data_IF_027452107539
#
_entry.id   IF_027452107539
#
_cell.length_a   1.000
_cell.length_b   1.000
_cell.length_c   1.000
_cell.angle_alpha   90.00
_cell.angle_beta   90.00
_cell.angle_gamma   90.00
#
_symmetry.space_group_name_H-M   'P 1'
#
loop_
_entity.id
_entity.type
_entity.pdbx_description
1 polymer ?
#
# COMPACT_ATOMS: atom_id res chain seq x y z
N UNK A 1 15.91 -6.33 -11.52
CA UNK A 1 14.80 -6.51 -12.41
C UNK A 1 13.84 -4.90 -12.12
N UNK A 2 13.49 -4.86 -11.22
CA UNK A 2 12.29 -3.55 -10.96
C UNK A 2 12.61 -2.86 -12.13
N UNK A 3 13.74 -2.31 -12.57
CA UNK A 3 13.71 -1.27 -14.18
C UNK A 3 13.08 -1.81 -15.37
N UNK A 4 13.45 -3.31 -15.63
CA UNK A 4 13.30 -4.02 -16.96
C UNK A 4 11.67 -4.00 -16.79
N UNK A 5 11.08 -4.24 -15.34
CA UNK A 5 9.63 -4.41 -15.16
C UNK A 5 8.96 -2.97 -15.35
N UNK A 6 9.41 -1.94 -15.05
CA UNK A 6 8.90 -0.14 -15.44
C UNK A 6 9.00 -0.72 -16.83
N UNK A 7 9.65 -0.57 -17.76
CA UNK A 7 9.76 -0.76 -18.82
C UNK A 7 9.47 -1.66 -19.77
N UNK A 8 8.53 -2.40 -19.37
CA UNK A 8 7.34 -3.57 -19.47
C UNK A 8 5.80 -2.80 -19.26
N UNK A 9 5.80 -1.72 -18.74
CA UNK A 9 4.38 -1.19 -18.35
C UNK A 9 4.14 -1.02 -16.96
N UNK A 10 4.81 -2.30 -15.97
CA UNK A 10 4.49 -2.55 -14.56
C UNK A 10 4.29 -1.04 -13.72
N UNK A 11 4.02 -0.85 -12.68
CA UNK A 11 3.66 0.12 -12.03
C UNK A 11 4.46 -0.70 -10.96
N UNK A 12 5.71 0.44 -10.13
CA UNK A 12 6.37 0.07 -9.45
C UNK A 12 6.54 0.90 -8.21
N UNK A 13 5.68 0.33 -6.91
CA UNK A 13 5.30 0.84 -5.97
C UNK A 13 6.49 1.39 -4.84
N UNK A 14 5.98 1.69 -3.68
CA UNK A 14 6.46 1.77 -2.24
C UNK A 14 6.37 0.49 -1.66
N UNK A 15 7.67 -0.14 -0.66
CA UNK A 15 6.86 -0.73 0.58
C UNK A 15 8.05 -0.40 1.91
N UNK A 16 7.98 1.30 1.62
CA UNK A 16 9.46 1.31 3.05
C UNK A 16 10.67 0.97 2.38
N UNK A 17 11.45 1.56 3.22
CA UNK A 17 12.78 1.22 3.40
C UNK A 17 13.65 0.22 3.97
N UNK A 18 12.90 -0.22 4.93
CA UNK A 18 13.64 -1.03 5.51
C UNK A 18 12.35 -2.23 6.41
N UNK A 19 10.96 -2.08 5.77
CA UNK A 19 9.81 -3.00 6.26
C UNK A 19 9.68 -2.93 8.26
N UNK A 20 10.10 -1.54 8.58
CA UNK A 20 9.39 -1.62 9.79
C UNK A 20 7.44 -1.21 10.12
N UNK A 21 7.62 -1.82 11.39
CA UNK A 21 5.95 -1.04 11.88
C UNK A 21 5.91 0.21 11.58
N UNK A 22 5.32 0.85 11.21
CA UNK A 22 5.51 2.36 10.75
C UNK A 22 5.15 3.13 12.54
N UNK A 23 3.77 2.87 12.92
CA UNK A 23 3.16 3.30 14.19
C UNK A 23 3.94 3.47 15.13
N UNK A 24 5.05 2.84 15.38
CA UNK A 24 6.08 2.57 16.20
C UNK A 24 7.37 3.12 16.38
N UNK A 25 7.49 3.90 14.85
CA UNK A 25 8.54 4.47 14.70
C UNK A 25 8.28 6.34 15.00
N UNK A 26 9.46 7.23 15.48
CA UNK A 26 9.33 8.36 15.78
C UNK A 26 8.88 9.25 14.06
N UNK A 27 9.11 10.59 13.99
CA UNK A 27 8.59 11.27 13.00
C UNK A 27 9.81 11.05 11.83
N UNK A 28 11.03 11.34 12.54
CA UNK A 28 12.20 11.73 11.71
C UNK A 28 12.35 10.42 10.95
N UNK A 29 12.52 9.03 12.01
CA UNK A 29 12.19 7.56 11.51
C UNK A 29 11.08 7.23 10.06
N UNK A 30 10.05 7.77 10.08
CA UNK A 30 8.65 7.39 9.39
C UNK A 30 9.22 7.74 8.55
N UNK A 31 9.55 9.57 8.03
CA UNK A 31 10.29 10.35 7.00
C UNK A 31 11.24 9.62 6.32
N UNK A 32 12.04 8.87 6.83
CA UNK A 32 12.91 8.24 6.52
C UNK A 32 12.76 6.88 5.21
N UNK A 33 11.94 6.46 5.78
CA UNK A 33 11.09 5.08 5.66
C UNK A 33 10.22 5.49 4.38
N UNK A 34 9.49 6.35 4.41
CA UNK A 34 8.39 6.80 3.58
C UNK A 34 9.13 7.32 2.45
N UNK A 35 9.38 8.91 3.11
CA UNK A 35 10.30 9.78 1.53
C UNK A 35 11.40 9.08 0.98
N UNK A 36 12.21 8.25 1.88
CA UNK A 36 13.40 8.05 2.04
C UNK A 36 13.60 6.76 0.78
N UNK A 37 12.73 5.67 1.24
CA UNK A 37 12.06 5.13 -0.14
C UNK A 37 11.76 5.41 -1.22
N UNK A 38 10.91 6.85 -1.11
CA UNK A 38 10.40 6.68 -2.32
C UNK A 38 11.54 7.39 -3.49
N UNK A 39 12.56 8.60 -2.60
CA UNK A 39 13.16 9.14 -3.34
C UNK A 39 14.63 7.83 -3.96
N UNK A 40 14.59 6.93 -3.30
CA UNK A 40 15.67 5.80 -3.82
C UNK A 40 15.26 5.11 -5.23
N UNK A 41 13.66 5.60 -4.49
CA UNK A 41 12.62 4.26 -5.98
C UNK A 41 13.12 5.27 -7.47
N UNK A 42 12.64 6.46 -6.78
CA UNK A 42 12.66 7.64 -8.01
C UNK A 42 14.05 7.98 -8.67
N UNK A 43 15.06 8.07 -8.06
CA UNK A 43 16.42 7.49 -8.93
C UNK A 43 16.81 6.84 -9.63
N UNK A 44 16.40 5.59 -8.89
CA UNK A 44 16.60 4.51 -10.02
C UNK A 44 15.97 4.05 -11.44
N UNK A 45 14.58 4.19 -10.56
CA UNK A 45 13.26 4.33 -12.27
C UNK A 45 13.59 5.50 -12.94
N UNK A 46 13.64 6.57 -12.82
CA UNK A 46 13.56 7.70 -13.30
C UNK A 46 12.03 8.01 -14.09
N UNK A 47 11.61 7.26 -12.97
CA UNK A 47 10.13 8.01 -12.72
C UNK A 47 9.31 8.30 -11.22
N UNK A 48 8.24 8.85 -11.71
CA UNK A 48 7.45 9.21 -10.62
C UNK A 48 6.98 7.73 -9.44
N UNK A 49 7.19 7.79 -8.15
CA UNK A 49 6.26 6.72 -7.64
C UNK A 49 5.20 6.99 -6.87
N UNK A 50 4.11 6.23 -6.89
CA UNK A 50 2.90 6.90 -6.52
C UNK A 50 1.81 6.22 -5.76
N UNK A 51 2.47 4.82 -5.46
CA UNK A 51 1.98 4.00 -4.65
C UNK A 51 2.73 3.51 -3.46
N UNK A 52 2.24 3.13 -2.06
CA UNK A 52 2.45 2.76 -0.92
C UNK A 52 1.85 1.59 -0.72
N UNK A 53 2.48 0.62 -0.15
CA UNK A 53 2.28 -0.62 0.73
C UNK A 53 2.50 -0.47 2.28
N UNK A 54 1.61 -0.30 3.07
CA UNK A 54 2.19 -0.39 4.66
C UNK A 54 2.46 -1.65 5.10
N UNK A 55 4.26 -1.44 5.45
CA UNK A 55 4.53 -3.04 6.35
C UNK A 55 3.34 -3.77 7.48
N UNK A 56 3.00 -4.85 7.30
CA UNK A 56 2.36 -5.65 8.34
C UNK A 56 0.98 -4.97 8.18
N UNK A 57 0.38 -4.34 7.11
CA UNK A 57 -1.07 -3.17 7.28
C UNK A 57 -1.06 -2.51 8.22
N UNK A 58 0.02 -2.03 8.97
CA UNK A 58 -0.01 -1.27 10.26
C UNK A 58 -0.15 0.30 9.77
N UNK A 59 -1.19 0.85 10.06
CA UNK A 59 -1.22 2.30 9.56
C UNK A 59 -2.06 2.94 10.49
N UNK A 60 -1.64 4.06 11.34
CA UNK A 60 -2.47 5.09 11.85
C UNK A 60 -2.79 6.52 10.99
N UNK A 61 -3.09 7.72 11.68
CA UNK A 61 -3.61 8.52 11.17
C UNK A 61 -1.87 9.59 10.82
N UNK A 62 -1.06 9.37 12.12
CA UNK A 62 0.37 10.19 11.30
C UNK A 62 1.06 9.08 10.22
N UNK A 63 0.82 8.17 10.23
CA UNK A 63 1.52 7.22 9.20
C UNK A 63 1.33 7.72 7.83
N UNK A 64 -0.78 8.03 7.73
CA UNK A 64 -1.50 8.09 6.73
C UNK A 64 -0.95 9.83 6.30
N UNK A 65 -0.71 10.78 7.14
CA UNK A 65 -0.07 12.12 7.19
C UNK A 65 1.26 12.06 6.87
N UNK A 66 1.83 11.13 7.31
CA UNK A 66 3.33 11.29 6.52
C UNK A 66 3.40 11.17 5.48
N UNK A 67 2.42 9.54 4.78
CA UNK A 67 2.79 9.50 3.49
C UNK A 67 2.24 10.10 2.51
N UNK A 68 1.04 11.10 2.95
CA UNK A 68 0.81 12.02 1.99
C UNK A 68 1.81 13.48 2.16
N UNK A 69 2.65 13.71 2.96
CA UNK A 69 3.28 14.41 2.92
C UNK A 69 4.68 14.15 2.17
N UNK A 70 5.56 12.62 2.08
CA UNK A 70 6.29 11.98 1.62
C UNK A 70 6.02 12.00 -0.14
N UNK A 71 4.52 12.72 -0.81
CA UNK A 71 4.06 12.97 -1.67
C UNK A 71 3.39 11.80 -2.53
N UNK A 72 3.45 10.21 -1.77
CA UNK A 72 2.27 9.13 -2.54
C UNK A 72 1.11 9.88 -3.29
N UNK A 73 0.55 9.41 -3.52
CA UNK A 73 -1.02 9.58 -4.10
C UNK A 73 -1.98 8.29 -3.43
N UNK A 74 -1.54 7.22 -2.86
CA UNK A 74 -2.23 6.40 -2.65
C UNK A 74 -1.38 5.19 -1.45
N UNK A 75 -2.50 5.01 -0.90
CA UNK A 75 -1.16 3.67 -0.32
C UNK A 75 -2.61 2.77 0.04
N UNK A 76 -1.91 1.60 0.22
CA UNK A 76 -2.63 -0.11 0.92
C UNK A 76 -2.50 -0.73 2.17
N UNK A 77 -3.39 -0.89 2.62
CA UNK A 77 -3.63 -1.60 3.89
C UNK A 77 -3.56 -2.89 3.61
N UNK A 78 -4.15 -3.62 4.88
CA UNK A 78 -4.45 -4.83 5.02
C UNK A 78 -6.01 -5.29 4.34
N UNK A 79 -6.85 -6.35 4.88
CA UNK A 79 -8.27 -7.09 4.69
C UNK A 79 -8.77 -6.27 5.44
N UNK A 80 -10.23 -5.84 5.44
CA UNK A 80 -11.15 -5.42 5.85
C UNK A 80 -10.86 -4.03 7.22
N UNK A 81 -10.09 -2.91 6.47
CA UNK A 81 -9.24 -1.68 7.01
C UNK A 81 -10.45 -1.04 6.66
N UNK A 82 -10.60 -0.11 5.39
CA UNK A 82 -11.06 0.79 5.22
C UNK A 82 -11.12 0.84 3.46
N UNK A 83 -11.60 2.09 2.84
CA UNK A 83 -11.73 1.77 1.78
C UNK A 83 -11.07 3.41 1.12
N UNK A 84 -10.48 4.39 2.26
CA UNK A 84 -10.01 5.35 1.99
C UNK A 84 -8.79 5.37 1.25
N UNK A 85 -8.33 6.68 0.65
CA UNK A 85 -7.19 6.86 -0.32
C UNK A 85 -5.51 6.11 0.16
N UNK A 86 -5.42 6.80 0.91
CA UNK A 86 -4.31 6.35 2.20
C UNK A 86 -4.16 5.20 2.74
N UNK A 87 -5.27 3.74 2.93
CA UNK A 87 -5.40 3.04 3.58
C UNK A 87 -6.21 1.96 2.83
N UNK A 88 -5.76 1.95 1.94
CA UNK A 88 -7.06 1.15 0.55
C UNK A 88 -6.93 -0.28 1.40
N UNK A 89 -8.08 -0.99 1.23
CA UNK A 89 -8.74 -2.12 1.77
C UNK A 89 -7.64 -2.99 0.55
N UNK A 90 -7.39 -4.42 0.75
CA UNK A 90 -6.86 -5.35 -0.43
C UNK A 90 -7.98 -6.72 -0.16
N UNK A 91 -7.60 -7.35 -1.09
CA UNK A 91 -8.08 -8.80 -1.13
C UNK A 91 -7.09 -9.35 -1.10
N UNK A 92 -6.74 -10.09 -0.15
CA UNK A 92 -5.94 -11.66 -0.25
C UNK A 92 -6.42 -12.88 -0.88
N UNK A 93 -5.59 -12.71 -1.79
CA UNK A 93 -5.77 -14.05 -2.94
C UNK A 93 -4.46 -15.53 -3.05
N UNK A 94 -4.07 -15.47 -2.17
CA UNK A 94 -3.06 -16.27 -1.36
C UNK A 94 -4.20 -17.55 -1.11
N UNK A 95 -3.85 -19.06 -1.55
CA UNK A 95 -3.89 -20.26 -1.84
C UNK A 95 -5.67 -20.33 -2.39
N UNK A 96 -6.21 -18.77 -2.81
CA UNK A 96 -7.50 -19.26 -3.34
C UNK A 96 -7.27 -20.67 -4.52
N UNK A 97 -8.67 -21.51 -4.68
CA UNK A 97 -8.92 -21.65 -6.14
C UNK A 97 -9.30 -21.06 -6.72
N UNK A 98 -9.28 -21.24 -8.54
CA UNK A 98 -9.88 -20.12 -9.08
C UNK A 98 -11.31 -19.73 -9.00
N UNK A 99 -12.47 -20.95 -8.13
CA UNK A 99 -13.45 -20.56 -7.75
C UNK A 99 -13.60 -19.70 -6.90
N UNK A 100 -12.63 -19.71 -5.74
CA UNK A 100 -12.93 -18.93 -4.79
C UNK A 100 -12.38 -17.60 -5.47
N UNK A 101 -11.49 -17.02 -6.40
CA UNK A 101 -10.55 -15.96 -6.70
C UNK A 101 -11.58 -15.37 -7.46
N UNK A 102 -12.62 -15.97 -8.48
CA UNK A 102 -13.56 -15.62 -9.16
C UNK A 102 -14.78 -15.03 -8.82
N UNK A 103 -14.90 -15.67 -7.36
CA UNK A 103 -16.16 -15.14 -6.18
C UNK A 103 -15.49 -14.01 -5.48
N UNK A 104 -13.75 -13.66 -5.41
CA UNK A 104 -13.43 -13.01 -4.64
C UNK A 104 -13.29 -11.50 -5.48
N UNK A 105 -13.60 -11.81 -6.73
CA UNK A 105 -13.73 -10.53 -7.72
C UNK A 105 -15.36 -9.80 -8.39
N UNK A 106 -15.82 -10.93 -7.47
CA UNK A 106 -17.30 -10.31 -7.53
C UNK A 106 -17.77 -9.11 -6.81
N UNK A 107 -19.14 -8.25 -7.87
CA UNK A 107 -19.28 -6.90 -6.99
C UNK A 107 -20.21 -7.41 -6.20
N UNK A 108 -20.55 -8.65 -5.89
CA UNK A 108 -21.63 -8.99 -4.51
C UNK A 108 -20.46 -9.52 -2.96
N UNK A 109 -18.88 -10.12 -3.39
CA UNK A 109 -17.88 -10.21 -2.55
C UNK A 109 -17.37 -8.56 -1.84
N UNK A 110 -17.16 -7.81 -3.06
CA UNK A 110 -16.64 -6.29 -2.36
C UNK A 110 -18.08 -5.88 -1.58
N UNK A 111 -19.11 -5.60 -1.97
CA UNK A 111 -20.55 -5.33 -1.32
C UNK A 111 -20.31 -6.34 -0.17
N UNK A 112 -20.58 -7.23 0.60
CA UNK A 112 -20.15 -7.62 1.63
C UNK A 112 -19.12 -6.89 2.31
N UNK A 113 -17.82 -7.26 1.74
CA UNK A 113 -16.74 -6.56 2.60
C UNK A 113 -16.90 -5.72 2.91
N UNK A 114 -17.49 -4.48 1.86
CA UNK A 114 -17.29 -3.02 2.06
C UNK A 114 -19.12 -2.97 3.48
N UNK A 115 -19.88 -3.48 3.34
CA UNK A 115 -20.85 -3.64 4.58
C UNK A 115 -20.02 -4.50 5.98
N UNK A 116 -18.72 -4.52 6.26
CA UNK A 116 -18.26 -5.30 7.41
C UNK A 116 -16.88 -4.58 7.39
N UNK A 117 -16.02 -4.10 6.85
CA UNK A 117 -15.01 -3.34 6.82
C UNK A 117 -15.90 -2.13 8.34
N UNK A 118 -14.42 -2.11 9.14
CA UNK A 118 -14.46 -1.01 10.17
C UNK A 118 -14.15 0.08 9.78
N UNK A 119 -15.12 1.11 10.19
CA UNK A 119 -14.72 2.64 9.65
C UNK A 119 -13.77 3.28 11.10
N UNK A 120 -12.27 3.11 10.89
CA UNK A 120 -11.44 3.54 11.33
C UNK A 120 -11.90 5.52 11.48
#
# INVERSE_FOLDING_TARGET
QARALARRGHWIGSHTRTHRELPLLDEAALAAELLGSRLDLQRQLGQRVHLLAYPYSQVDDRCRQAARAAGYRAACAGEGIDYHRWCLDRVNTAEASLPLFLAKLSPWFYLFRRARARRW
#
